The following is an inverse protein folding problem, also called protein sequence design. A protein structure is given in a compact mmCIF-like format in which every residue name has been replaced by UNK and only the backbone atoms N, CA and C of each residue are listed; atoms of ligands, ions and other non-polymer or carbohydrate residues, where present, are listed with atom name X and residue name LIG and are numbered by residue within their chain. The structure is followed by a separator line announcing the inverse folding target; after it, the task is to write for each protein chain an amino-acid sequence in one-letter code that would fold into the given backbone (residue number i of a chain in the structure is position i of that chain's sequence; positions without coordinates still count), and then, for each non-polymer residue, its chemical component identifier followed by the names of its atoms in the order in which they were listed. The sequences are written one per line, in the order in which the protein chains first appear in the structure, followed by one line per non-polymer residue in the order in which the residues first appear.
data_IF_161794749854
#
_entry.id   IF_161794749854
#
_cell.length_a   1.000
_cell.length_b   1.000
_cell.length_c   1.000
_cell.angle_alpha   90.00
_cell.angle_beta   90.00
_cell.angle_gamma   90.00
#
_symmetry.space_group_name_H-M   'P 1'
#
loop_
_entity.id
_entity.type
_entity.pdbx_description
1 polymer ?
#
# COMPACT_ATOMS: atom_id res chain seq x y z
N UNK A 1 9.90 22.21 16.01
CA UNK A 1 8.98 21.65 16.90
C UNK A 1 9.87 20.12 17.23
N UNK A 2 9.30 20.31 18.47
CA UNK A 2 10.01 19.32 19.40
C UNK A 2 8.80 18.27 19.77
N UNK A 3 8.33 16.78 19.37
CA UNK A 3 7.94 15.62 19.69
C UNK A 3 8.09 14.85 20.52
N UNK A 4 7.74 13.47 21.13
CA UNK A 4 8.33 12.25 21.73
C UNK A 4 6.97 11.12 21.28
N UNK A 5 7.45 10.52 21.21
CA UNK A 5 6.99 8.93 20.68
C UNK A 5 7.73 7.74 21.23
N UNK A 6 6.94 6.73 21.66
CA UNK A 6 7.38 5.10 22.16
C UNK A 6 7.14 4.54 21.06
N UNK A 7 8.77 4.21 21.18
CA UNK A 7 9.61 3.22 20.19
C UNK A 7 9.83 2.03 20.50
N UNK A 8 9.47 1.31 20.14
CA UNK A 8 10.04 -0.36 20.99
C UNK A 8 11.50 -0.67 20.35
N UNK A 9 12.35 -0.75 21.08
CA UNK A 9 14.05 -0.98 20.88
C UNK A 9 14.12 -1.50 19.71
N UNK A 10 14.04 -2.76 19.28
CA UNK A 10 13.76 -3.61 18.41
C UNK A 10 13.57 -3.20 16.88
N UNK A 11 12.80 -2.05 16.86
CA UNK A 11 12.36 -1.53 16.14
C UNK A 11 13.18 -0.17 15.79
N UNK A 12 13.36 0.68 16.61
CA UNK A 12 14.87 1.07 16.61
C UNK A 12 15.82 0.98 16.38
N UNK A 13 16.34 -0.07 16.61
CA UNK A 13 17.48 -0.64 16.10
C UNK A 13 17.78 -0.97 14.89
N UNK A 14 16.43 -1.70 13.99
CA UNK A 14 16.55 -1.96 12.95
C UNK A 14 16.12 -0.87 12.03
N UNK A 15 15.65 0.49 12.45
CA UNK A 15 16.08 1.94 11.58
C UNK A 15 16.95 2.31 11.50
N UNK A 16 17.79 2.36 12.64
CA UNK A 16 18.89 2.96 12.85
C UNK A 16 20.29 2.21 11.88
N UNK A 17 19.43 0.95 11.82
CA UNK A 17 20.76 -0.22 10.86
C UNK A 17 20.78 0.42 9.79
N UNK A 18 18.88 0.88 9.05
CA UNK A 18 18.72 0.84 7.61
C UNK A 18 19.51 2.10 7.03
N UNK A 19 19.01 3.04 7.92
CA UNK A 19 19.67 4.22 7.32
C UNK A 19 21.28 4.10 7.63
N UNK A 20 22.10 3.52 8.24
CA UNK A 20 23.17 4.14 8.48
C UNK A 20 23.66 3.34 6.81
N UNK A 21 23.19 2.41 7.25
CA UNK A 21 23.57 1.62 5.41
C UNK A 21 23.55 2.26 4.39
N UNK A 22 22.56 3.21 4.39
CA UNK A 22 22.05 4.58 3.24
C UNK A 22 22.67 5.16 3.35
N UNK A 23 23.27 5.32 4.29
CA UNK A 23 24.51 6.76 4.27
C UNK A 23 24.22 8.26 4.74
N UNK A 24 22.86 7.56 5.39
CA UNK A 24 22.58 9.50 6.11
C UNK A 24 22.80 9.87 7.26
N UNK A 25 22.93 10.97 7.22
CA UNK A 25 23.66 11.97 8.50
C UNK A 25 23.50 11.58 9.57
N UNK A 26 22.51 11.36 9.93
CA UNK A 26 21.64 11.48 11.20
C UNK A 26 21.05 10.60 11.53
N UNK A 27 19.96 10.63 12.44
CA UNK A 27 18.42 9.77 12.66
C UNK A 27 17.41 10.79 12.52
N UNK A 28 17.84 12.30 12.73
CA UNK A 28 16.44 13.01 12.38
C UNK A 28 16.38 13.39 10.89
N UNK A 29 17.19 13.35 10.27
CA UNK A 29 17.08 13.19 8.54
C UNK A 29 16.16 11.66 8.46
N UNK A 30 16.85 10.42 8.56
CA UNK A 30 16.25 9.41 8.29
C UNK A 30 14.42 9.40 8.77
N UNK A 31 14.37 10.13 9.99
CA UNK A 31 12.78 10.00 10.12
C UNK A 31 12.70 11.04 9.65
N UNK A 32 12.52 11.80 9.24
CA UNK A 32 12.16 13.33 8.54
C UNK A 32 11.80 12.77 7.01
N UNK A 33 12.53 11.64 6.45
CA UNK A 33 12.57 11.19 4.88
C UNK A 33 11.35 9.90 5.36
N UNK A 34 11.11 9.61 5.97
CA UNK A 34 10.51 8.18 6.84
C UNK A 34 9.45 8.41 6.85
N UNK A 35 9.01 9.97 7.69
CA UNK A 35 7.38 10.94 7.85
C UNK A 35 6.97 10.95 6.50
N UNK A 36 7.82 11.62 5.30
CA UNK A 36 7.81 12.37 4.17
C UNK A 36 7.18 11.03 3.19
N UNK A 37 7.83 10.14 3.31
CA UNK A 37 7.58 8.49 2.89
C UNK A 37 5.94 7.94 3.39
N UNK A 38 5.76 8.60 4.30
CA UNK A 38 4.85 7.70 5.18
C UNK A 38 3.58 8.73 4.60
N UNK A 39 3.36 10.05 4.95
CA UNK A 39 2.67 10.86 3.60
C UNK A 39 2.12 10.85 2.72
N UNK A 40 3.60 10.85 1.91
CA UNK A 40 3.35 10.81 0.55
C UNK A 40 2.25 9.40 -0.13
N UNK A 41 3.12 8.22 0.21
CA UNK A 41 2.44 6.96 0.29
C UNK A 41 0.38 7.30 0.65
N UNK A 42 0.45 7.39 1.48
CA UNK A 42 -1.28 7.91 2.33
C UNK A 42 -1.87 8.54 1.97
N UNK A 43 -1.38 10.04 1.58
CA UNK A 43 -2.18 11.16 1.07
C UNK A 43 -2.39 10.93 -0.31
N UNK A 44 -1.68 10.60 -0.96
CA UNK A 44 -1.99 10.43 -2.40
C UNK A 44 -3.02 10.07 -2.81
N UNK A 45 -3.33 8.74 -2.90
CA UNK A 45 -4.06 8.34 -3.36
C UNK A 45 -5.75 8.79 -2.38
N UNK A 46 -5.69 9.38 -1.07
CA UNK A 46 -6.42 9.81 -0.55
C UNK A 46 -6.90 11.51 -0.94
N UNK A 47 -5.75 12.14 -1.51
CA UNK A 47 -5.97 13.17 -1.78
C UNK A 47 -6.46 13.82 -3.36
N UNK A 48 -6.33 12.59 -4.23
CA UNK A 48 -6.59 12.39 -5.27
C UNK A 48 -8.01 12.46 -5.66
N UNK A 49 -9.08 13.17 -6.42
CA UNK A 49 -10.04 12.91 -7.01
C UNK A 49 -10.89 12.79 -8.40
N UNK A 50 -9.76 12.29 -8.94
CA UNK A 50 -9.87 11.93 -10.83
C UNK A 50 -9.82 10.37 -10.71
N UNK A 51 -9.58 9.86 -11.90
CA UNK A 51 -8.99 8.55 -11.82
C UNK A 51 -7.77 8.01 -11.86
N UNK A 52 -7.24 6.59 -11.14
CA UNK A 52 -5.94 6.45 -11.29
C UNK A 52 -5.50 4.84 -11.97
N UNK A 53 -4.21 4.65 -12.32
CA UNK A 53 -3.89 3.80 -12.40
C UNK A 53 -3.07 3.47 -10.88
N UNK A 54 -3.06 1.85 -10.53
CA UNK A 54 -2.70 1.61 -9.93
C UNK A 54 -2.60 0.34 -9.15
N UNK A 55 -1.57 -0.52 -8.59
CA UNK A 55 -1.12 -1.57 -8.37
C UNK A 55 -1.59 -1.84 -6.99
N UNK A 56 -2.65 -2.48 -6.79
CA UNK A 56 -2.48 -2.96 -5.20
C UNK A 56 -1.68 -4.25 -4.89
N UNK A 57 -1.46 -4.68 -3.95
CA UNK A 57 -0.47 -5.77 -3.30
C UNK A 57 -0.69 -6.28 -2.42
N UNK A 58 -1.63 -7.54 -1.96
CA UNK A 58 -1.49 -7.91 -0.96
C UNK A 58 -1.38 -9.25 -0.32
N UNK A 59 -0.85 -9.69 1.19
CA UNK A 59 -0.60 -11.07 1.58
C UNK A 59 -1.52 -11.51 2.35
N UNK A 60 -1.84 -13.07 2.39
CA UNK A 60 -2.98 -13.74 3.71
C UNK A 60 -2.67 -14.80 3.43
N UNK A 61 -2.98 -15.40 4.69
CA UNK A 61 -3.08 -17.37 4.86
C UNK A 61 -3.80 -17.67 3.61
N UNK A 62 -3.25 -18.85 3.45
CA UNK A 62 -4.22 -19.22 2.51
C UNK A 62 -5.23 -20.72 3.28
N UNK A 63 -6.60 -19.95 3.62
CA UNK A 63 -7.22 -20.46 4.98
C UNK A 63 -8.54 -20.08 4.27
N UNK A 64 -9.73 -20.40 4.96
CA UNK A 64 -10.82 -19.79 4.87
C UNK A 64 -11.68 -18.16 4.47
N UNK A 65 -10.59 -17.52 4.07
CA UNK A 65 -10.62 -16.29 4.01
C UNK A 65 -10.50 -15.82 1.88
N UNK A 66 -10.66 -16.59 1.56
CA UNK A 66 -10.49 -17.64 0.07
C UNK A 66 -11.75 -16.37 -0.53
N UNK A 67 -12.77 -17.17 -0.24
CA UNK A 67 -14.18 -16.85 -0.63
C UNK A 67 -14.51 -15.61 -1.02
N UNK A 68 -14.58 -15.07 0.81
CA UNK A 68 -14.76 -13.90 0.41
C UNK A 68 -13.69 -12.52 0.28
N UNK A 69 -12.38 -13.08 -0.44
CA UNK A 69 -11.84 -12.68 -1.11
C UNK A 69 -11.91 -12.39 -2.61
N UNK A 70 -12.33 -12.94 -3.17
CA UNK A 70 -13.49 -13.06 -4.27
C UNK A 70 -14.79 -12.81 -4.04
N UNK A 71 -15.25 -12.72 -2.85
CA UNK A 71 -16.32 -11.61 -3.14
C UNK A 71 -16.11 -10.07 -3.41
N UNK A 72 -14.49 -10.08 -2.57
CA UNK A 72 -14.41 -8.40 -2.92
C UNK A 72 -14.14 -8.36 -4.15
N UNK A 73 -13.52 -9.09 -4.59
CA UNK A 73 -12.92 -8.76 -6.15
C UNK A 73 -14.03 -8.58 -6.80
N UNK A 74 -15.08 -9.76 -6.97
CA UNK A 74 -16.38 -9.52 -7.89
C UNK A 74 -16.74 -8.09 -7.18
N UNK A 75 -17.08 -7.81 -6.30
CA UNK A 75 -17.67 -6.15 -5.33
C UNK A 75 -16.65 -5.44 -6.64
N UNK A 76 -15.53 -5.10 -6.79
CA UNK A 76 -14.52 -4.29 -7.37
C UNK A 76 -14.55 -4.46 -8.61
N UNK A 77 -14.91 -5.43 -9.10
CA UNK A 77 -14.29 -6.03 -10.90
C UNK A 77 -14.79 -4.41 -11.90
N UNK A 78 -15.46 -3.49 -11.73
CA UNK A 78 -15.65 -2.75 -12.13
C UNK A 78 -13.81 -1.62 -12.36
N UNK A 79 -13.12 -2.02 -11.48
CA UNK A 79 -11.97 -0.55 -11.31
C UNK A 79 -10.66 -2.13 -11.18
N UNK A 80 -11.71 -3.46 -11.60
CA UNK A 80 -10.07 -4.16 -10.93
C UNK A 80 -9.89 -4.85 -13.17
N UNK A 81 -8.49 -4.86 -12.99
CA UNK A 81 -8.11 -4.67 -14.78
C UNK A 81 -7.72 -6.11 -14.83
N UNK A 82 -6.99 -6.79 -13.91
CA UNK A 82 -6.06 -7.59 -13.77
C UNK A 82 -5.39 -8.11 -12.46
N UNK A 83 -5.58 -9.68 -12.04
CA UNK A 83 -5.30 -10.52 -11.20
C UNK A 83 -4.38 -11.07 -10.98
N UNK A 84 -3.23 -10.76 -10.51
CA UNK A 84 -2.02 -12.17 -10.45
C UNK A 84 -1.92 -12.93 -8.95
N UNK A 85 -1.53 -14.36 -8.61
CA UNK A 85 -1.91 -15.20 -7.54
C UNK A 85 -0.27 -15.97 -7.57
N UNK A 86 -0.06 -15.85 -6.35
CA UNK A 86 1.10 -16.56 -6.21
C UNK A 86 1.10 -17.32 -4.63
N UNK A 87 1.27 -18.51 -4.62
CA UNK A 87 1.35 -19.17 -3.11
C UNK A 87 3.10 -19.14 -2.88
N UNK A 88 2.78 -19.07 -1.71
CA UNK A 88 4.32 -19.67 -0.69
C UNK A 88 4.13 -20.12 0.42
N UNK A 89 4.05 -21.40 0.61
CA UNK A 89 4.17 -21.80 1.38
C UNK A 89 2.65 -21.79 1.89
N UNK A 90 2.22 -21.32 3.30
CA UNK A 90 0.96 -20.78 3.58
C UNK A 90 0.51 -19.47 3.14
N UNK A 91 1.77 -18.61 2.38
CA UNK A 91 0.89 -17.44 2.20
C UNK A 91 0.79 -17.48 1.00
N UNK A 92 -0.21 -16.45 0.45
CA UNK A 92 -0.68 -16.16 -0.26
C UNK A 92 -0.16 -14.66 -0.82
N UNK A 93 0.07 -14.45 -2.25
CA UNK A 93 0.41 -13.36 -2.26
C UNK A 93 -0.81 -12.55 -3.49
N UNK A 94 -1.37 -11.56 -3.46
CA UNK A 94 -2.25 -11.38 -4.83
C UNK A 94 -1.33 -9.57 -5.33
N UNK A 95 -1.69 -9.54 -6.49
CA UNK A 95 -1.73 -8.26 -7.22
C UNK A 95 -3.07 -8.13 -8.11
N UNK A 96 -3.39 -7.04 -8.11
CA UNK A 96 -4.54 -6.72 -8.64
C UNK A 96 -4.21 -4.91 -9.18
N UNK A 97 -4.58 -5.36 -10.52
CA UNK A 97 -4.18 -3.89 -11.51
C UNK A 97 -5.15 -3.03 -11.55
N UNK A 98 -5.12 -1.96 -10.75
CA UNK A 98 -6.68 -1.27 -11.16
C UNK A 98 -6.55 0.13 -12.01
N UNK A 99 -7.86 0.07 -12.43
CA UNK A 99 -8.27 1.12 -13.00
C UNK A 99 -9.08 2.17 -13.18
N UNK A 100 -9.52 3.37 -12.11
CA UNK A 100 -10.79 4.05 -12.21
C UNK A 100 -10.70 5.06 -11.01
N UNK A 101 -12.13 5.51 -10.76
CA UNK A 101 -12.54 6.71 -9.90
C UNK A 101 -11.14 6.44 -8.61
N UNK A 102 -10.28 7.43 -8.20
CA UNK A 102 -10.07 7.27 -6.63
C UNK A 102 -10.47 6.93 -5.10
N UNK A 103 -11.71 6.74 -5.20
CA UNK A 103 -12.47 6.50 -4.47
C UNK A 103 -12.88 5.36 -4.15
N UNK A 104 -13.10 4.60 -5.24
CA UNK A 104 -13.33 2.78 -5.42
C UNK A 104 -12.34 1.99 -5.15
N UNK A 105 -10.75 3.09 -5.68
CA UNK A 105 -9.92 2.34 -6.03
C UNK A 105 -9.29 2.37 -4.15
N UNK A 106 -9.51 3.59 -3.38
CA UNK A 106 -9.33 3.77 -1.71
C UNK A 106 -10.40 2.34 -0.68
N UNK A 107 -11.56 2.44 -1.68
CA UNK A 107 -12.88 1.52 -0.95
C UNK A 107 -12.16 -0.04 -0.86
N UNK A 108 -11.67 -0.26 -1.96
CA UNK A 108 -11.16 -1.62 -2.39
C UNK A 108 -9.73 -1.80 -1.49
N UNK A 109 -9.20 -0.85 -1.07
CA UNK A 109 -8.36 -1.15 -0.23
C UNK A 109 -8.16 -1.24 1.29
N UNK A 110 -9.63 -0.38 1.70
CA UNK A 110 -10.05 -0.44 3.59
C UNK A 110 -10.69 -1.45 3.23
N UNK A 111 -11.44 -2.25 2.40
CA UNK A 111 -12.21 -3.53 2.29
C UNK A 111 -11.23 -4.37 2.27
N UNK A 112 -9.53 -4.50 1.94
CA UNK A 112 -8.74 -5.37 1.92
C UNK A 112 -8.09 -5.57 3.33
N UNK A 113 -8.08 -3.85 3.45
CA UNK A 113 -7.38 -3.99 4.93
C UNK A 113 -8.33 -4.77 6.43
N UNK A 114 -9.71 -5.05 6.03
CA UNK A 114 -10.61 -5.03 7.01
C UNK A 114 -10.28 -6.32 7.69
N UNK A 115 -9.72 -7.63 6.54
CA UNK A 115 -9.56 -8.88 6.66
C UNK A 115 -8.49 -9.04 7.70
N UNK A 116 -9.18 -9.89 9.23
CA UNK A 116 -7.50 -10.06 10.15
C UNK A 116 -6.79 -11.00 9.34
N UNK A 117 -7.13 -11.88 8.20
CA UNK A 117 -6.22 -13.10 7.66
C UNK A 117 -5.52 -11.99 6.52
N UNK A 118 -5.81 -11.05 5.62
CA UNK A 118 -4.94 -10.40 5.20
C UNK A 118 -3.87 -9.33 6.16
N UNK A 119 -2.49 -9.63 6.02
CA UNK A 119 -1.54 -8.97 6.49
C UNK A 119 -1.36 -7.98 6.23
N UNK A 120 -0.74 -7.88 5.01
CA UNK A 120 -0.47 -6.44 4.42
C UNK A 120 -0.69 -6.02 3.05
N UNK A 121 -1.26 -4.58 3.04
CA UNK A 121 -2.00 -3.83 2.06
C UNK A 121 -1.16 -3.06 1.20
N UNK A 122 -0.42 -3.17 0.23
CA UNK A 122 0.36 -2.16 -0.21
C UNK A 122 -0.03 -1.35 -1.73
N UNK A 123 -0.10 -0.04 -1.82
CA UNK A 123 -0.44 0.53 -2.94
C UNK A 123 0.17 1.52 -3.89
N UNK A 124 0.84 1.30 -4.77
CA UNK A 124 1.84 1.85 -5.70
C UNK A 124 0.58 2.16 -6.86
N UNK A 125 0.88 3.73 -6.92
CA UNK A 125 0.44 4.54 -7.72
C UNK A 125 1.25 4.60 -9.21
N UNK A 126 0.39 4.16 -10.23
CA UNK A 126 1.23 4.20 -11.13
C UNK A 126 0.92 5.74 -12.00
N UNK A 127 0.13 6.07 -12.00
CA UNK A 127 0.24 7.54 -12.56
C UNK A 127 -2.10 7.81 -12.41
N UNK A 128 -1.67 8.94 -12.78
CA UNK A 128 -3.49 9.80 -12.17
C UNK A 128 -4.25 9.28 -13.42
N UNK A 129 -5.50 9.36 -13.32
CA UNK A 129 -6.18 8.95 -14.52
C UNK A 129 -6.24 9.45 -16.09
N UNK A 130 -5.96 10.79 -15.19
CA UNK A 130 -5.88 11.90 -16.55
C UNK A 130 -4.44 12.29 -17.02
N UNK A 131 -3.58 11.12 -16.60
CA UNK A 131 -2.07 11.14 -17.07
C UNK A 131 -1.67 11.78 -18.11
N UNK A 132 -2.28 11.92 -19.44
CA UNK A 132 -2.02 12.38 -20.61
C UNK A 132 -1.79 14.08 -20.72
N UNK A 133 -2.05 14.56 -19.30
CA UNK A 133 -1.55 15.61 -19.55
C UNK A 133 0.27 16.27 -19.17
N UNK A 134 0.56 15.05 -18.07
CA UNK A 134 1.77 14.87 -18.13
C UNK A 134 2.82 14.85 -20.01
N UNK A 135 2.72 15.00 -20.12
CA UNK A 135 3.40 14.35 -20.80
C UNK A 135 3.21 14.98 -21.80
N UNK A 136 3.13 14.84 -21.92
CA UNK A 136 3.39 15.55 -22.96
C UNK A 136 3.84 15.98 -22.94
#
# INVERSE_FOLDING_TARGET
MRTSVNIPESLLSEFDHVWREQGLENRSRAVREAMEEYVERHSRLEAIDGDVVALVGFDYRHTDVIRELHGVQHTFQDVILNTSHTHQGEWCLESLFCRGPAQRVRALTYRLRDFDAVRRVKVMLIRDGDGGRGHE
#
